data_IF_196656202514
#
_entry.id   IF_196656202514
#
_cell.length_a   1.000
_cell.length_b   1.000
_cell.length_c   1.000
_cell.angle_alpha   90.00
_cell.angle_beta   90.00
_cell.angle_gamma   90.00
#
_symmetry.space_group_name_H-M   'P 1'
#
loop_
_entity.id
_entity.type
_entity.pdbx_description
1 polymer ?
#
# COMPACT_ATOMS: atom_id res chain seq x y z
N UNK A 1 -26.45 -48.22 15.16
CA UNK A 1 -27.42 -48.19 13.81
C UNK A 1 -27.44 -46.86 13.62
N UNK A 2 -26.09 -46.79 12.18
CA UNK A 2 -25.81 -45.71 11.37
C UNK A 2 -26.09 -46.37 10.24
N UNK A 3 -26.89 -45.91 9.41
CA UNK A 3 -27.04 -46.71 7.70
C UNK A 3 -26.44 -45.60 6.98
N UNK A 4 -25.28 -45.57 6.24
CA UNK A 4 -24.82 -45.38 4.90
C UNK A 4 -25.25 -46.02 3.98
N UNK A 5 -26.32 -45.75 3.03
CA UNK A 5 -26.25 -46.39 1.92
C UNK A 5 -26.25 -45.00 0.77
N UNK A 6 -24.29 -45.33 0.39
CA UNK A 6 -24.05 -44.91 -0.67
C UNK A 6 -24.59 -45.57 -2.02
N UNK A 7 -25.40 -45.00 -2.77
CA UNK A 7 -25.96 -44.93 -4.00
C UNK A 7 -24.77 -45.06 -4.93
N UNK A 8 -24.33 -46.21 -5.85
CA UNK A 8 -23.57 -46.34 -6.94
C UNK A 8 -24.34 -45.62 -7.71
N UNK A 9 -24.24 -44.69 -8.66
CA UNK A 9 -25.34 -44.82 -9.83
C UNK A 9 -24.28 -44.53 -11.47
N UNK A 10 -24.19 -45.96 -11.56
CA UNK A 10 -23.26 -46.62 -12.67
C UNK A 10 -24.28 -45.63 -14.43
N UNK A 11 -23.33 -44.79 -14.76
CA UNK A 11 -23.96 -43.94 -15.99
C UNK A 11 -23.40 -44.36 -17.08
N UNK A 12 -24.13 -44.98 -17.89
CA UNK A 12 -23.95 -45.52 -19.02
C UNK A 12 -23.55 -44.79 -20.63
N UNK A 13 -22.15 -44.88 -21.10
CA UNK A 13 -21.73 -43.72 -21.97
C UNK A 13 -23.04 -43.54 -22.97
N UNK A 14 -23.42 -42.18 -23.17
CA UNK A 14 -24.05 -41.56 -24.39
C UNK A 14 -23.00 -41.53 -25.57
N UNK A 15 -23.64 -41.57 -26.53
CA UNK A 15 -22.56 -41.31 -28.16
C UNK A 15 -22.43 -39.77 -28.01
N UNK A 16 -21.36 -39.57 -28.25
CA UNK A 16 -20.59 -38.15 -28.23
C UNK A 16 -21.27 -37.06 -29.36
N UNK A 17 -22.26 -36.49 -29.34
CA UNK A 17 -22.95 -35.16 -30.62
C UNK A 17 -21.51 -34.77 -31.09
N UNK A 18 -21.35 -35.06 -32.52
CA UNK A 18 -20.66 -34.55 -33.30
C UNK A 18 -20.54 -33.25 -33.19
N UNK A 19 -19.90 -32.20 -32.87
CA UNK A 19 -19.74 -30.53 -33.04
C UNK A 19 -19.86 -30.13 -34.50
N UNK A 20 -20.71 -29.28 -35.11
CA UNK A 20 -21.14 -29.51 -35.67
C UNK A 20 -20.39 -27.99 -35.91
N UNK A 21 -18.82 -27.97 -36.90
CA UNK A 21 -18.35 -26.50 -36.26
C UNK A 21 -18.89 -25.36 -37.25
N UNK A 22 -19.48 -24.34 -36.07
CA UNK A 22 -20.42 -23.61 -36.76
C UNK A 22 -19.23 -22.65 -38.20
N UNK A 23 -19.91 -21.56 -39.04
CA UNK A 23 -19.05 -21.64 -40.47
C UNK A 23 -17.73 -20.83 -39.93
N UNK A 24 -16.43 -21.79 -40.34
CA UNK A 24 -14.89 -21.56 -40.01
C UNK A 24 -14.89 -20.13 -40.91
N UNK A 25 -15.28 -19.91 -41.75
CA UNK A 25 -15.07 -18.98 -42.94
C UNK A 25 -15.89 -17.24 -42.30
N UNK A 26 -15.07 -16.48 -42.06
CA UNK A 26 -15.33 -15.09 -41.10
C UNK A 26 -16.28 -14.22 -42.14
N UNK A 27 -17.21 -13.65 -42.32
CA UNK A 27 -18.32 -12.78 -42.65
C UNK A 27 -17.35 -12.39 -43.61
N UNK A 28 -18.25 -11.74 -45.08
CA UNK A 28 -17.12 -10.94 -46.06
C UNK A 28 -16.98 -8.99 -45.25
N UNK A 29 -15.97 -8.97 -45.95
CA UNK A 29 -15.45 -7.33 -44.76
C UNK A 29 -16.31 -6.58 -44.63
N UNK A 30 -17.29 -6.73 -46.11
CA UNK A 30 -18.42 -5.83 -46.42
C UNK A 30 -18.66 -5.58 -45.26
N UNK A 31 -19.57 -6.94 -44.20
CA UNK A 31 -20.72 -6.44 -43.20
C UNK A 31 -19.84 -5.85 -42.20
N UNK A 32 -18.17 -5.92 -41.73
CA UNK A 32 -17.21 -5.67 -40.33
C UNK A 32 -17.54 -4.01 -40.64
N UNK A 33 -18.14 -3.20 -40.02
CA UNK A 33 -18.15 -2.01 -39.53
C UNK A 33 -18.04 -2.46 -37.74
N UNK A 34 -16.78 -2.44 -37.88
CA UNK A 34 -15.87 -1.90 -37.27
C UNK A 34 -15.33 -0.43 -36.81
N UNK A 35 -15.94 0.23 -35.88
CA UNK A 35 -15.72 1.75 -35.22
C UNK A 35 -14.92 1.32 -34.15
N UNK A 36 -13.46 1.75 -33.81
CA UNK A 36 -12.34 1.64 -32.99
C UNK A 36 -12.78 3.02 -32.12
N UNK A 37 -12.99 2.80 -30.96
CA UNK A 37 -12.81 3.67 -29.90
C UNK A 37 -11.81 3.99 -29.50
N UNK A 38 -11.28 5.33 -29.74
CA UNK A 38 -9.55 5.30 -29.35
C UNK A 38 -9.85 5.63 -27.81
N UNK A 39 -8.78 5.14 -27.20
CA UNK A 39 -8.47 4.95 -25.75
C UNK A 39 -7.68 6.51 -25.09
N UNK A 40 -7.35 7.49 -26.39
CA UNK A 40 -6.90 8.88 -25.68
C UNK A 40 -7.77 9.59 -24.66
N UNK A 41 -7.34 9.95 -23.32
CA UNK A 41 -8.17 10.98 -22.24
C UNK A 41 -7.77 12.31 -22.91
N UNK A 42 -9.13 12.46 -22.60
CA UNK A 42 -9.31 14.37 -22.89
C UNK A 42 -8.14 14.82 -22.89
N UNK A 43 -7.55 16.06 -23.21
CA UNK A 43 -6.73 16.87 -23.05
C UNK A 43 -6.85 17.29 -21.37
N UNK A 44 -5.87 16.89 -20.23
CA UNK A 44 -6.10 17.84 -19.30
C UNK A 44 -6.47 19.48 -19.14
N UNK A 45 -7.33 19.31 -18.57
CA UNK A 45 -7.86 20.85 -18.25
C UNK A 45 -6.99 21.48 -17.64
N UNK A 46 -6.53 22.90 -18.20
CA UNK A 46 -5.45 23.93 -17.57
C UNK A 46 -5.82 24.07 -16.28
N UNK A 47 -4.55 24.38 -15.29
CA UNK A 47 -4.87 24.51 -13.78
C UNK A 47 -6.19 25.37 -13.69
N UNK A 48 -6.29 25.59 -12.52
CA UNK A 48 -7.19 26.48 -12.25
C UNK A 48 -6.49 27.54 -11.80
N UNK A 49 -5.35 27.80 -11.43
CA UNK A 49 -4.48 29.48 -10.95
C UNK A 49 -3.41 29.13 -11.94
N UNK A 50 -2.64 30.64 -12.68
CA UNK A 50 -1.59 30.78 -13.07
C UNK A 50 -0.43 29.96 -12.56
N UNK A 51 0.46 29.55 -13.56
CA UNK A 51 1.56 28.90 -12.64
C UNK A 51 2.06 29.72 -11.51
N UNK A 52 2.70 30.91 -11.63
CA UNK A 52 3.27 32.18 -10.66
C UNK A 52 2.23 32.10 -9.32
N UNK A 53 1.37 31.98 -9.45
CA UNK A 53 0.43 31.52 -7.89
C UNK A 53 0.08 30.49 -7.22
N UNK A 54 0.68 29.03 -8.12
CA UNK A 54 0.46 27.53 -7.99
C UNK A 54 2.13 27.78 -7.21
N UNK A 55 3.15 28.27 -7.56
CA UNK A 55 4.87 28.40 -7.58
C UNK A 55 4.43 29.11 -5.74
N UNK A 56 3.89 30.13 -5.61
CA UNK A 56 4.17 31.07 -4.85
C UNK A 56 3.24 30.33 -3.62
N UNK A 57 2.23 29.80 -3.67
CA UNK A 57 1.22 28.72 -2.48
C UNK A 57 2.15 27.73 -2.18
N UNK A 58 2.83 27.06 -3.03
CA UNK A 58 3.71 25.88 -2.91
C UNK A 58 5.14 26.10 -2.20
N UNK A 59 5.73 27.08 -2.16
CA UNK A 59 6.98 27.69 -1.55
C UNK A 59 6.33 27.96 0.02
N UNK A 60 5.08 29.18 0.18
CA UNK A 60 4.90 29.37 1.46
C UNK A 60 4.47 27.91 1.90
N UNK A 61 4.00 27.02 2.02
CA UNK A 61 3.79 25.61 2.49
C UNK A 61 4.86 24.77 3.29
N UNK A 62 6.15 25.02 2.11
CA UNK A 62 7.40 24.91 2.57
C UNK A 62 8.07 25.02 3.34
N UNK A 63 7.75 26.68 3.60
CA UNK A 63 8.18 27.29 4.81
C UNK A 63 7.55 26.97 5.87
N UNK A 64 6.35 26.98 6.01
CA UNK A 64 5.15 26.15 6.88
C UNK A 64 5.49 25.20 7.45
N UNK A 65 6.07 24.04 6.43
CA UNK A 65 6.50 22.73 6.83
C UNK A 65 7.80 22.69 7.19
N UNK A 66 8.44 23.97 6.56
CA UNK A 66 10.11 23.93 7.64
C UNK A 66 10.14 24.26 9.17
N UNK A 67 9.18 25.02 8.91
CA UNK A 67 9.34 25.28 11.07
C UNK A 67 8.36 24.34 11.66
N UNK A 68 7.57 23.76 11.08
CA UNK A 68 6.93 22.63 11.76
C UNK A 68 7.19 21.34 12.04
N UNK A 69 8.31 20.98 11.21
CA UNK A 69 8.81 19.90 11.46
C UNK A 69 10.57 20.28 11.87
N UNK A 70 11.14 21.32 12.02
CA UNK A 70 12.45 21.52 12.76
C UNK A 70 12.30 21.04 13.98
N UNK A 71 11.09 21.30 14.71
CA UNK A 71 11.08 20.57 15.84
C UNK A 71 10.67 19.44 16.53
N UNK A 72 10.00 18.56 15.31
CA UNK A 72 9.78 17.10 15.76
C UNK A 72 11.09 16.30 15.86
N UNK A 73 10.82 16.21 17.75
CA UNK A 73 12.00 15.30 18.11
C UNK A 73 11.09 14.02 19.12
N UNK A 74 12.25 13.31 19.60
CA UNK A 74 11.52 12.76 20.19
C UNK A 74 12.15 12.22 21.72
N UNK A 75 11.46 11.67 22.63
CA UNK A 75 12.15 11.25 24.08
C UNK A 75 12.31 9.99 23.80
N UNK A 76 13.16 8.78 23.86
CA UNK A 76 13.04 6.97 24.11
C UNK A 76 13.42 7.12 25.78
N UNK A 77 12.60 5.96 25.67
CA UNK A 77 12.89 5.46 26.97
C UNK A 77 13.57 3.61 26.80
N UNK A 78 14.15 2.85 26.87
CA UNK A 78 14.73 1.52 26.69
C UNK A 78 14.52 1.26 28.24
N UNK A 79 13.70 0.08 28.64
CA UNK A 79 14.20 -1.05 29.40
C UNK A 79 14.58 -2.17 29.10
N UNK A 80 15.80 -2.34 29.78
CA UNK A 80 16.20 -4.18 29.65
C UNK A 80 16.43 -4.62 31.18
N UNK A 81 15.43 -5.31 30.87
CA UNK A 81 15.23 -6.18 31.91
C UNK A 81 16.02 -8.00 31.62
N UNK A 82 17.15 -8.38 32.50
CA UNK A 82 17.84 -9.61 32.74
C UNK A 82 17.12 -10.87 33.34
N UNK A 83 16.55 -11.75 32.58
CA UNK A 83 16.12 -12.69 33.30
C UNK A 83 16.96 -14.06 33.38
N UNK A 84 17.10 -14.80 34.72
CA UNK A 84 17.60 -16.15 35.09
C UNK A 84 17.05 -17.18 34.15
N UNK A 85 17.86 -18.37 34.65
CA UNK A 85 17.10 -19.82 33.84
C UNK A 85 15.73 -20.12 34.37
N UNK A 86 15.55 -19.41 35.34
CA UNK A 86 14.06 -19.57 36.26
C UNK A 86 13.13 -18.68 35.76
N UNK A 87 13.24 -17.83 34.97
CA UNK A 87 12.48 -16.96 34.24
C UNK A 87 12.27 -15.73 35.35
N UNK A 88 12.67 -15.31 36.81
CA UNK A 88 13.24 -14.54 37.31
C UNK A 88 13.86 -13.32 36.76
N UNK A 89 13.24 -11.99 37.24
CA UNK A 89 14.47 -11.13 36.90
C UNK A 89 14.93 -10.95 37.28
N UNK A 90 16.45 -10.73 37.05
CA UNK A 90 18.16 -10.44 37.23
C UNK A 90 18.52 -9.32 37.96
N UNK A 91 18.16 -8.57 36.59
CA UNK A 91 18.75 -7.03 36.93
C UNK A 91 17.64 -6.24 35.80
N UNK A 92 17.63 -4.94 35.93
CA UNK A 92 17.26 -3.96 35.23
C UNK A 92 17.82 -2.70 34.45
N UNK A 93 18.21 -2.59 33.42
CA UNK A 93 18.58 -1.48 33.17
C UNK A 93 17.77 -0.11 32.38
N UNK A 94 18.00 1.28 32.95
CA UNK A 94 16.95 2.10 32.13
C UNK A 94 17.69 3.11 31.34
N UNK A 95 17.41 3.20 30.16
CA UNK A 95 18.24 4.26 29.20
C UNK A 95 17.08 5.17 28.67
N UNK A 96 17.39 6.55 29.04
CA UNK A 96 16.64 7.85 28.63
C UNK A 96 17.74 8.64 27.69
N UNK A 97 16.85 8.16 26.38
CA UNK A 97 17.59 9.11 25.30
C UNK A 97 16.25 10.78 25.14
N UNK A 98 17.18 11.94 25.38
CA UNK A 98 16.31 12.99 25.14
C UNK A 98 16.56 14.08 24.38
N UNK A 99 16.04 15.12 24.22
CA UNK A 99 16.40 15.82 23.13
C UNK A 99 17.03 17.17 23.98
N UNK A 100 17.99 18.10 23.57
CA UNK A 100 18.11 19.21 24.28
C UNK A 100 18.57 20.26 23.31
N UNK A 101 18.38 21.90 23.33
CA UNK A 101 19.17 22.75 22.57
C UNK A 101 20.18 23.19 23.55
N UNK A 102 21.23 23.33 22.76
CA UNK A 102 22.60 24.17 22.91
C UNK A 102 22.30 25.74 22.85
N UNK A 103 23.74 26.45 23.29
CA UNK A 103 23.43 27.64 23.33
C UNK A 103 23.35 28.39 21.87
N UNK A 104 23.90 27.59 20.77
CA UNK A 104 24.37 27.87 19.75
C UNK A 104 22.66 27.20 18.60
N UNK A 105 21.47 27.19 19.50
CA UNK A 105 20.44 26.79 18.67
C UNK A 105 20.64 25.25 18.22
N UNK A 106 21.69 24.38 18.43
CA UNK A 106 20.93 23.23 18.08
C UNK A 106 20.81 22.14 18.84
N UNK A 107 20.32 21.21 18.17
CA UNK A 107 19.09 20.56 18.68
C UNK A 107 20.61 18.98 18.67
N UNK A 108 20.61 18.60 20.09
CA UNK A 108 21.78 17.72 20.43
C UNK A 108 20.71 16.57 21.04
N UNK A 109 21.25 15.42 21.76
CA UNK A 109 20.74 13.87 22.17
C UNK A 109 21.55 13.76 23.42
N UNK A 110 21.20 13.85 25.16
CA UNK A 110 21.32 13.74 25.72
C UNK A 110 21.06 11.55 26.09
N UNK A 111 21.79 10.98 26.44
CA UNK A 111 21.98 9.95 27.14
C UNK A 111 21.91 9.82 29.05
N UNK A 112 20.72 9.64 29.69
CA UNK A 112 20.44 9.09 30.77
C UNK A 112 20.57 7.50 30.79
N UNK A 113 21.60 7.21 31.60
CA UNK A 113 21.32 5.96 32.43
C UNK A 113 20.74 5.70 33.55
#
# INVERSE_FOLDING_TARGET
MSWLVGALLTVAPAPAQSSNPGPLIPPPPEEHNVRRIGNKPAPAAPPALPPEEIIRRFSQKEDEFLEATTHFTFRKVIRLQEFNQEGKAAGEERITIEPYETESGKLRYRVKR
#
